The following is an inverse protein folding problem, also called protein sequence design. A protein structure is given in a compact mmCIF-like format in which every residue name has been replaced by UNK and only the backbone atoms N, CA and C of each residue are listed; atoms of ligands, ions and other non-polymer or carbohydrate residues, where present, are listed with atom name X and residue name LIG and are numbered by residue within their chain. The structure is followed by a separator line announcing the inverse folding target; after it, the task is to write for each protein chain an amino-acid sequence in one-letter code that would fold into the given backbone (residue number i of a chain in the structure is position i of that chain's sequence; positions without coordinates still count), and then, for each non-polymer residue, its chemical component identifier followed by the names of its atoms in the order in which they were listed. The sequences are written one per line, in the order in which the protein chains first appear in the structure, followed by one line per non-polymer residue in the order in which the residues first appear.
data_IF_955567758275
#
_entry.id   IF_955567758275
#
_cell.length_a   1.000
_cell.length_b   1.000
_cell.length_c   1.000
_cell.angle_alpha   90.00
_cell.angle_beta   90.00
_cell.angle_gamma   90.00
#
_symmetry.space_group_name_H-M   'P 1'
#
loop_
_entity.id
_entity.type
_entity.pdbx_description
1 polymer ?
#
# COMPACT_ATOMS: atom_id res chain seq x y z
N UNK A 1 -52.68 35.04 -54.97
CA UNK A 1 -52.36 34.75 -53.72
C UNK A 1 -51.53 33.50 -53.55
N UNK A 2 -50.37 33.81 -52.57
CA UNK A 2 -49.54 33.20 -53.09
C UNK A 2 -49.08 32.93 -51.43
N UNK A 3 -48.65 31.38 -50.85
CA UNK A 3 -48.94 31.05 -49.61
C UNK A 3 -47.29 30.61 -49.54
N UNK A 4 -46.39 31.34 -48.80
CA UNK A 4 -44.84 31.21 -48.64
C UNK A 4 -44.93 30.12 -47.62
N UNK A 5 -44.68 28.45 -47.47
CA UNK A 5 -44.39 27.61 -46.73
C UNK A 5 -42.99 28.16 -46.07
N UNK A 6 -42.64 28.43 -44.77
CA UNK A 6 -41.78 28.33 -44.34
C UNK A 6 -41.10 27.16 -43.94
N UNK A 7 -40.17 26.15 -43.95
CA UNK A 7 -39.31 24.70 -43.24
C UNK A 7 -38.59 25.45 -42.96
N UNK A 8 -38.98 25.53 -41.23
CA UNK A 8 -37.95 25.14 -40.43
C UNK A 8 -36.81 24.03 -40.42
N UNK A 9 -35.77 24.11 -40.78
CA UNK A 9 -34.56 22.99 -40.26
C UNK A 9 -34.24 23.14 -38.82
N UNK A 10 -34.51 22.36 -38.68
CA UNK A 10 -33.95 21.73 -37.27
C UNK A 10 -32.52 21.08 -37.03
N UNK A 11 -31.55 22.24 -36.88
CA UNK A 11 -29.98 21.44 -36.85
C UNK A 11 -30.34 20.65 -35.62
N UNK A 12 -29.95 19.36 -35.05
CA UNK A 12 -29.57 18.64 -34.44
C UNK A 12 -28.26 18.38 -34.36
N UNK A 13 -27.83 18.93 -33.35
CA UNK A 13 -26.61 19.51 -32.67
C UNK A 13 -26.06 17.35 -31.90
N UNK A 14 -24.53 17.30 -32.66
CA UNK A 14 -24.67 16.20 -31.97
C UNK A 14 -23.92 15.85 -30.66
N UNK A 15 -24.92 15.28 -29.37
CA UNK A 15 -24.59 15.33 -28.49
C UNK A 15 -23.04 14.76 -27.91
N UNK A 16 -22.03 15.88 -27.92
CA UNK A 16 -20.55 15.31 -27.56
C UNK A 16 -20.65 13.97 -26.24
N UNK A 17 -21.09 13.01 -26.30
CA UNK A 17 -20.76 12.04 -25.35
C UNK A 17 -18.98 11.97 -24.93
N UNK A 18 -18.88 12.94 -23.49
CA UNK A 18 -17.56 12.61 -23.07
C UNK A 18 -17.57 11.05 -22.48
N UNK A 19 -17.37 10.40 -23.18
CA UNK A 19 -16.68 9.02 -22.31
C UNK A 19 -15.46 9.80 -21.28
N UNK A 20 -15.76 9.36 -20.39
CA UNK A 20 -14.74 9.61 -19.40
C UNK A 20 -14.04 8.28 -18.93
N UNK A 21 -13.28 8.26 -19.71
CA UNK A 21 -12.07 7.10 -19.73
C UNK A 21 -12.19 6.41 -18.46
N UNK A 22 -13.24 5.32 -18.14
CA UNK A 22 -13.25 4.84 -16.69
C UNK A 22 -11.97 4.24 -16.66
N UNK A 23 -11.16 4.80 -15.86
CA UNK A 23 -10.20 3.94 -14.96
C UNK A 23 -10.29 2.64 -15.20
N UNK A 24 -9.33 1.49 -16.02
CA UNK A 24 -10.04 0.43 -16.04
C UNK A 24 -9.40 -0.32 -15.13
N UNK A 25 -10.05 -0.66 -14.11
CA UNK A 25 -10.17 -1.60 -12.74
C UNK A 25 -8.60 -1.95 -12.57
N UNK A 26 -8.32 -1.32 -11.62
CA UNK A 26 -7.14 -1.63 -11.02
C UNK A 26 -7.86 -1.14 -9.67
N UNK A 27 -8.89 -2.72 -9.19
CA UNK A 27 -9.39 -3.09 -8.11
C UNK A 27 -8.27 -2.42 -7.11
N UNK A 28 -9.08 -1.38 -5.88
CA UNK A 28 -8.35 -1.00 -4.59
C UNK A 28 -8.14 -1.90 -3.87
N UNK A 29 -6.81 -2.57 -3.35
CA UNK A 29 -6.86 -3.79 -2.46
C UNK A 29 -6.78 -3.49 -0.66
N UNK A 30 -6.80 -2.48 -0.77
CA UNK A 30 -7.09 -1.61 0.17
C UNK A 30 -7.64 -0.02 0.17
N UNK A 31 -8.79 0.31 1.58
CA UNK A 31 -8.75 1.59 1.25
C UNK A 31 -7.80 2.35 2.49
N UNK A 32 -7.08 3.63 2.35
CA UNK A 32 -6.33 4.24 3.09
C UNK A 32 -6.98 4.35 3.95
N UNK A 33 -5.98 3.72 5.10
CA UNK A 33 -6.24 3.77 6.88
C UNK A 33 -4.81 3.82 7.93
N UNK A 34 -4.25 4.98 7.30
CA UNK A 34 -3.62 5.01 8.39
C UNK A 34 -3.24 4.36 9.54
N UNK A 35 -2.02 3.27 9.79
CA UNK A 35 -1.73 2.81 10.88
C UNK A 35 -1.37 3.45 12.08
N UNK A 36 -1.59 3.53 13.18
CA UNK A 36 -1.20 4.35 14.40
C UNK A 36 0.20 3.85 14.64
N UNK A 37 1.03 4.78 14.86
CA UNK A 37 2.44 4.84 15.10
C UNK A 37 3.07 3.79 16.53
N UNK A 38 2.18 3.32 17.58
CA UNK A 38 2.34 2.62 18.30
C UNK A 38 2.83 1.09 17.83
N UNK A 39 1.17 0.70 17.25
CA UNK A 39 1.41 -0.26 16.02
C UNK A 39 2.18 -0.68 14.90
N UNK A 40 2.54 0.57 14.38
CA UNK A 40 3.95 0.40 13.22
C UNK A 40 5.00 -0.13 14.06
N UNK A 41 5.18 0.56 15.54
CA UNK A 41 6.65 0.19 16.54
C UNK A 41 6.19 -1.17 16.74
N UNK A 42 5.18 -1.45 16.71
CA UNK A 42 5.09 -2.80 17.20
C UNK A 42 5.36 -3.92 16.10
N UNK A 43 4.95 -3.45 14.61
CA UNK A 43 5.05 -4.45 13.75
C UNK A 43 6.40 -4.57 13.23
N UNK A 44 7.45 -3.21 13.40
CA UNK A 44 8.86 -3.78 12.97
C UNK A 44 9.47 -4.13 14.42
N UNK A 45 8.54 -4.56 15.29
CA UNK A 45 9.58 -4.87 16.71
C UNK A 45 9.25 -6.58 16.38
N UNK A 46 7.98 -6.70 16.23
CA UNK A 46 7.57 -7.94 16.13
C UNK A 46 8.28 -8.92 14.95
N UNK A 47 8.47 -8.18 13.53
CA UNK A 47 9.29 -8.59 12.28
C UNK A 47 10.39 -8.76 12.65
N UNK A 48 11.26 -8.18 13.87
CA UNK A 48 12.59 -8.13 14.27
C UNK A 48 13.75 -7.39 13.62
N UNK A 49 13.02 -6.15 12.91
CA UNK A 49 14.08 -5.29 12.09
C UNK A 49 15.44 -5.18 12.63
N UNK A 50 16.07 -5.09 11.33
CA UNK A 50 18.06 -4.74 12.02
C UNK A 50 18.37 -3.49 11.11
N UNK A 51 19.08 -3.15 12.00
CA UNK A 51 19.96 -1.72 10.49
C UNK A 51 20.41 -2.54 9.56
N UNK A 52 20.74 -2.09 8.44
CA UNK A 52 20.59 -2.02 7.43
C UNK A 52 19.86 -3.17 6.32
N UNK A 53 18.51 -3.90 6.86
CA UNK A 53 17.86 -4.58 6.75
C UNK A 53 16.86 -4.24 5.28
N UNK A 54 16.65 -4.39 4.82
CA UNK A 54 15.44 -4.19 3.49
C UNK A 54 14.09 -3.91 4.02
N UNK A 55 13.21 -3.19 4.49
CA UNK A 55 11.68 -3.26 4.79
C UNK A 55 10.68 -2.69 3.78
N UNK A 56 10.34 -3.87 3.19
CA UNK A 56 9.11 -3.39 2.28
C UNK A 56 7.68 -2.90 2.97
N UNK A 57 7.18 -2.13 2.42
CA UNK A 57 5.57 -1.77 3.08
C UNK A 57 4.60 -1.65 1.84
N UNK A 58 3.83 -2.72 1.39
CA UNK A 58 2.78 -2.91 0.86
C UNK A 58 1.60 -2.13 1.14
N UNK A 59 1.13 -1.17 0.06
CA UNK A 59 0.49 -0.05 -0.08
C UNK A 59 0.58 0.61 1.72
N UNK A 60 1.93 1.66 0.89
CA UNK A 60 2.35 2.20 1.71
C UNK A 60 1.66 3.45 2.84
N UNK A 61 0.80 4.00 1.99
CA UNK A 61 -0.16 5.23 2.05
C UNK A 61 1.19 6.50 1.97
N UNK A 62 1.18 7.38 3.52
CA UNK A 62 1.63 8.08 3.71
C UNK A 62 3.07 7.93 4.27
N UNK A 63 4.09 6.76 4.32
CA UNK A 63 5.23 6.49 4.32
C UNK A 63 5.13 6.29 5.53
N UNK A 64 4.51 6.20 6.59
CA UNK A 64 4.73 6.35 8.08
C UNK A 64 5.70 4.59 8.53
N UNK A 65 5.14 3.76 7.95
CA UNK A 65 6.70 2.97 8.30
C UNK A 65 7.30 2.69 7.66
N UNK A 66 8.00 3.01 6.95
CA UNK A 66 8.69 3.54 5.43
C UNK A 66 9.74 4.32 6.33
N UNK A 67 9.55 5.50 7.01
CA UNK A 67 9.87 6.53 7.68
C UNK A 67 10.71 5.72 8.89
N UNK A 68 9.73 5.33 9.62
CA UNK A 68 9.65 4.77 11.16
C UNK A 68 11.12 3.54 10.57
N UNK A 69 10.96 2.63 10.18
CA UNK A 69 11.92 1.92 9.94
C UNK A 69 13.56 2.45 9.55
N UNK A 70 13.43 3.61 8.74
CA UNK A 70 14.69 4.38 8.49
C UNK A 70 14.92 4.94 9.80
N UNK A 71 14.32 5.88 10.62
CA UNK A 71 14.70 6.51 11.31
C UNK A 71 14.86 5.90 12.86
N UNK A 72 13.70 4.98 13.39
CA UNK A 72 13.96 4.08 14.80
C UNK A 72 14.93 2.89 14.35
N UNK A 73 14.94 2.51 13.09
CA UNK A 73 15.64 1.07 13.61
C UNK A 73 17.15 1.26 12.25
N UNK A 74 17.01 2.07 11.38
CA UNK A 74 18.57 2.22 10.88
C UNK A 74 18.22 1.46 9.25
N UNK A 75 16.50 0.57 8.95
CA UNK A 75 16.77 0.19 7.78
C UNK A 75 16.73 1.11 7.03
N UNK A 76 16.90 0.04 5.54
CA UNK A 76 16.39 0.88 4.37
C UNK A 76 14.78 0.57 4.20
N UNK A 77 14.15 1.48 4.30
CA UNK A 77 12.58 1.72 4.20
C UNK A 77 12.07 1.47 2.54
N UNK A 78 11.22 0.92 2.05
CA UNK A 78 11.05 1.07 0.27
C UNK A 78 9.66 0.42 0.77
N UNK A 79 8.56 1.51 -0.25
CA UNK A 79 7.01 1.59 0.30
C UNK A 79 6.59 1.24 -1.21
N UNK A 80 5.39 0.89 -1.35
CA UNK A 80 4.81 0.54 -2.60
C UNK A 80 3.68 1.38 -2.56
N UNK A 81 3.41 2.21 -3.18
CA UNK A 81 1.66 3.35 -3.05
C UNK A 81 1.64 3.39 -4.56
N UNK A 82 -0.05 3.12 -4.59
CA UNK A 82 -0.71 3.55 -6.06
C UNK A 82 -1.26 4.97 -5.85
N UNK A 83 -1.63 5.55 -5.04
CA UNK A 83 -2.75 6.45 -5.38
C UNK A 83 -1.21 7.71 -5.55
N UNK A 84 -1.31 8.54 -6.10
CA UNK A 84 -0.59 9.49 -6.82
C UNK A 84 -0.34 10.66 -5.76
N UNK A 85 -1.65 11.04 -5.19
CA UNK A 85 -1.44 11.90 -3.84
C UNK A 85 -0.63 11.85 -2.91
N UNK A 86 -0.95 10.78 -2.33
CA UNK A 86 -0.36 9.53 -1.08
C UNK A 86 1.03 9.67 -1.31
N UNK A 87 1.23 8.57 -2.91
CA UNK A 87 2.93 8.55 -3.32
C UNK A 87 3.50 9.98 -3.11
N UNK A 88 2.63 11.53 -3.43
CA UNK A 88 3.70 12.78 -3.52
C UNK A 88 4.24 12.99 -2.32
N UNK A 89 3.09 12.70 -1.36
CA UNK A 89 2.80 13.71 0.30
C UNK A 89 4.06 12.70 0.90
N UNK A 90 4.16 11.00 0.57
CA UNK A 90 5.19 10.32 0.88
C UNK A 90 6.49 11.06 0.83
N UNK A 91 6.71 10.61 -0.60
CA UNK A 91 7.91 11.62 -0.87
C UNK A 91 8.32 12.42 -0.47
N UNK A 92 7.59 13.63 -0.36
CA UNK A 92 8.11 14.96 -0.14
C UNK A 92 8.22 15.11 1.71
N UNK A 93 7.39 14.19 2.53
CA UNK A 93 7.66 14.06 4.02
C UNK A 93 9.25 13.26 4.02
N UNK A 94 9.80 12.08 3.20
CA UNK A 94 10.93 11.46 3.50
C UNK A 94 12.06 12.78 3.07
N UNK A 95 11.70 13.57 1.89
CA UNK A 95 12.82 14.35 1.50
C UNK A 95 12.99 15.94 2.68
N UNK A 96 11.69 15.90 3.24
CA UNK A 96 11.91 17.27 4.74
C UNK A 96 12.48 16.68 6.22
N UNK A 97 12.52 15.06 6.28
CA UNK A 97 13.08 14.52 6.96
C UNK A 97 14.96 14.23 6.75
N UNK A 98 15.14 14.42 5.48
CA UNK A 98 16.18 14.48 5.09
C UNK A 98 16.38 12.81 4.89
N UNK A 99 15.85 11.37 4.49
CA UNK A 99 15.76 10.15 4.86
C UNK A 99 16.11 9.67 3.48
N UNK A 100 16.38 10.75 2.10
CA UNK A 100 16.00 10.09 1.09
C UNK A 100 17.42 8.78 0.68
N UNK A 101 18.68 8.72 1.43
CA UNK A 101 19.21 8.19 1.63
C UNK A 101 18.68 6.68 2.03
N UNK A 102 17.52 6.14 2.84
CA UNK A 102 17.38 5.32 3.76
C UNK A 102 15.88 4.74 3.09
N UNK A 103 15.06 5.89 3.02
CA UNK A 103 13.91 5.55 2.49
C UNK A 103 13.38 5.80 0.97
N UNK A 104 12.43 5.46 0.28
CA UNK A 104 12.16 5.59 -0.56
C UNK A 104 10.65 5.48 -1.05
N UNK A 105 9.62 5.90 -1.70
CA UNK A 105 8.29 5.17 -2.47
C UNK A 105 8.13 4.89 -3.90
N UNK A 106 8.14 3.83 -4.12
CA UNK A 106 7.73 3.11 -5.88
C UNK A 106 6.25 3.83 -5.90
N UNK A 107 6.07 4.65 -6.85
CA UNK A 107 4.53 4.94 -7.43
C UNK A 107 4.39 3.80 -8.21
N UNK A 108 3.28 2.84 -8.16
CA UNK A 108 2.84 1.53 -9.03
C UNK A 108 1.60 0.70 -8.15
N UNK A 109 1.72 -0.67 -8.88
CA UNK A 109 0.89 -1.83 -8.65
C UNK A 109 1.76 -2.38 -7.71
N UNK A 110 1.68 -2.70 -6.23
CA UNK A 110 2.09 -3.25 -5.32
C UNK A 110 2.31 -5.07 -5.92
N UNK A 111 1.24 -5.66 -7.09
CA UNK A 111 1.56 -6.99 -7.45
C UNK A 111 2.86 -7.34 -8.43
N UNK A 112 2.69 -6.04 -9.06
CA UNK A 112 3.88 -5.75 -10.46
C UNK A 112 5.34 -5.64 -9.67
N UNK A 113 5.70 -5.42 -8.73
CA UNK A 113 6.99 -5.14 -7.99
C UNK A 113 8.09 -6.69 -7.70
N UNK A 114 9.27 -5.98 -7.42
CA UNK A 114 9.76 -7.57 -7.08
C UNK A 114 11.00 -7.22 -5.71
N UNK A 115 10.14 -7.97 -4.81
CA UNK A 115 10.46 -8.35 -3.46
C UNK A 115 11.62 -9.14 -2.90
N UNK A 116 12.54 -10.08 -3.60
CA UNK A 116 13.67 -10.49 -3.83
C UNK A 116 14.49 -9.82 -2.56
N UNK A 117 14.82 -8.71 -2.37
CA UNK A 117 15.29 -8.20 -1.68
C UNK A 117 15.08 -8.23 -0.33
N UNK A 118 13.85 -8.43 -0.26
CA UNK A 118 13.49 -7.90 1.33
C UNK A 118 13.53 -8.86 2.54
N UNK A 119 13.51 -8.25 3.78
CA UNK A 119 13.86 -9.25 5.09
C UNK A 119 12.93 -9.02 5.77
N UNK A 120 12.01 -7.71 5.39
CA UNK A 120 10.49 -7.70 6.16
C UNK A 120 10.04 -6.84 5.17
N UNK A 121 8.27 -8.13 4.90
CA UNK A 121 7.34 -7.35 4.59
C UNK A 121 6.36 -6.51 5.51
N UNK A 122 6.00 -5.20 5.48
CA UNK A 122 4.81 -4.74 6.37
C UNK A 122 3.59 -4.97 5.34
N UNK A 123 2.36 -5.33 5.51
CA UNK A 123 0.99 -5.26 5.34
C UNK A 123 -0.04 -4.88 5.66
N UNK A 124 -0.62 -3.98 5.52
CA UNK A 124 -2.28 -3.97 5.71
C UNK A 124 -2.99 -3.85 4.59
N UNK A 125 -3.23 -4.81 4.57
CA UNK A 125 -4.37 -5.05 3.03
C UNK A 125 -5.75 -6.01 3.37
N UNK A 126 -6.54 -5.64 2.95
CA UNK A 126 -8.07 -6.52 3.01
C UNK A 126 -7.49 -8.07 2.87
N UNK A 127 -7.97 -8.96 2.90
CA UNK A 127 -8.37 -10.60 2.53
C UNK A 127 -8.02 -10.81 1.24
N UNK A 128 -8.63 -9.88 0.37
CA UNK A 128 -8.75 -10.14 -1.02
C UNK A 128 -7.14 -9.66 -1.60
N UNK A 129 -6.68 -8.81 -1.04
CA UNK A 129 -5.09 -7.97 -1.33
C UNK A 129 -4.07 -9.25 -0.89
N UNK A 130 -4.34 -9.89 0.21
CA UNK A 130 -3.31 -10.35 0.86
C UNK A 130 -3.24 -11.60 0.08
N UNK A 131 -4.21 -12.18 -0.55
CA UNK A 131 -4.68 -13.78 -1.61
C UNK A 131 -3.80 -13.16 -2.85
N UNK A 132 -4.32 -12.31 -3.16
CA UNK A 132 -3.40 -11.97 -4.40
C UNK A 132 -1.73 -11.44 -4.35
N UNK A 133 -1.67 -10.88 -3.93
CA UNK A 133 0.72 -10.80 -3.36
C UNK A 133 0.51 -12.09 -2.76
N UNK A 134 0.08 -13.40 -2.55
CA UNK A 134 0.71 -14.40 -1.42
C UNK A 134 1.81 -15.03 -2.59
N UNK A 135 1.09 -15.58 -3.88
CA UNK A 135 1.69 -15.84 -4.87
C UNK A 135 2.88 -15.61 -5.48
N UNK A 136 3.39 -14.22 -5.32
CA UNK A 136 4.73 -13.69 -5.51
C UNK A 136 5.29 -12.97 -5.00
N UNK A 137 4.96 -12.94 -3.26
CA UNK A 137 5.71 -13.60 -2.11
C UNK A 137 6.46 -14.39 -1.87
N UNK A 138 5.66 -15.65 -2.23
CA UNK A 138 6.24 -17.07 -2.06
C UNK A 138 7.49 -17.86 -3.07
N UNK A 139 7.05 -17.09 -4.46
CA UNK A 139 8.03 -17.06 -5.47
C UNK A 139 9.60 -15.91 -5.23
N UNK A 140 9.44 -15.26 -4.70
CA UNK A 140 9.97 -13.89 -4.54
C UNK A 140 10.90 -13.94 -3.21
N UNK A 141 10.36 -14.10 -1.97
CA UNK A 141 11.30 -13.95 -0.98
C UNK A 141 12.25 -14.95 -0.58
N UNK A 142 13.32 -14.91 -0.19
CA UNK A 142 14.40 -15.78 0.25
C UNK A 142 13.92 -16.42 1.43
N UNK A 143 14.61 -17.93 1.95
CA UNK A 143 14.76 -18.21 3.03
C UNK A 143 14.96 -17.54 4.54
N UNK A 144 14.40 -17.36 5.33
CA UNK A 144 14.85 -15.93 6.64
C UNK A 144 14.13 -14.82 6.33
N UNK A 145 13.49 -14.64 5.21
CA UNK A 145 12.35 -13.45 5.18
C UNK A 145 11.34 -13.36 5.99
N UNK A 146 11.07 -12.44 6.70
CA UNK A 146 9.63 -12.16 7.45
C UNK A 146 8.95 -11.18 6.89
N UNK A 147 6.89 -11.90 7.31
CA UNK A 147 6.16 -11.01 6.64
C UNK A 147 5.24 -10.62 7.74
N UNK A 148 5.02 -9.59 8.41
CA UNK A 148 4.02 -8.96 9.17
C UNK A 148 3.17 -8.56 9.17
N UNK A 149 1.84 -9.24 9.01
CA UNK A 149 0.76 -8.49 8.60
C UNK A 149 -0.38 -7.63 9.93
N UNK A 150 -1.03 -6.79 9.44
CA UNK A 150 -1.90 -6.03 10.43
C UNK A 150 -3.25 -6.23 10.01
N UNK A 151 -4.30 -6.76 11.09
CA UNK A 151 -5.52 -7.22 11.28
C UNK A 151 -6.18 -8.25 9.88
N UNK A 152 -5.19 -8.47 9.08
CA UNK A 152 -5.80 -9.70 8.02
C UNK A 152 -4.64 -10.38 7.90
N UNK A 153 -4.96 -12.12 8.45
CA UNK A 153 -4.40 -12.70 8.03
C UNK A 153 -3.81 -13.46 6.44
N UNK A 154 -2.97 -14.19 6.79
CA UNK A 154 -2.78 -14.95 5.04
C UNK A 154 -3.10 -16.16 5.05
N UNK A 155 -4.20 -16.34 4.61
CA UNK A 155 -5.22 -17.63 4.76
C UNK A 155 -4.29 -18.70 4.11
N UNK A 156 -3.88 -18.71 3.72
CA UNK A 156 -2.44 -19.74 3.01
C UNK A 156 -1.17 -19.92 3.68
N UNK A 157 -1.09 -19.30 4.80
CA UNK A 157 0.31 -19.62 5.70
C UNK A 157 0.04 -19.45 7.08
N UNK A 158 0.64 -20.40 8.04
CA UNK A 158 0.51 -20.96 9.09
C UNK A 158 1.48 -19.31 9.90
N UNK A 159 0.49 -18.63 10.70
CA UNK A 159 1.34 -17.68 11.66
C UNK A 159 2.67 -18.18 12.20
N UNK A 160 4.03 -17.74 12.73
CA UNK A 160 4.84 -18.33 13.22
C UNK A 160 4.63 -17.58 14.76
N UNK A 161 3.50 -16.39 14.81
CA UNK A 161 3.21 -15.43 16.22
C UNK A 161 2.59 -14.75 16.02
N UNK A 162 1.41 -14.78 16.58
CA UNK A 162 0.41 -13.67 16.75
C UNK A 162 0.36 -13.25 17.68
N UNK A 163 -0.14 -11.52 17.93
CA UNK A 163 0.32 -10.45 19.00
C UNK A 163 -1.04 -9.72 18.37
N UNK A 164 -1.70 -9.60 20.24
CA UNK A 164 -2.96 -8.96 19.89
C UNK A 164 -1.99 -7.70 20.95
N UNK A 165 -3.27 -6.23 20.23
CA UNK A 165 -2.52 -5.18 20.61
C UNK A 165 -3.49 -4.49 21.34
N UNK A 166 -4.32 -4.32 22.63
CA UNK A 166 -5.33 -4.17 23.75
C UNK A 166 -5.48 -2.75 22.89
N UNK A 167 -4.86 -2.08 22.74
CA UNK A 167 -5.13 -0.90 22.76
C UNK A 167 -3.57 0.31 22.17
N UNK A 168 -4.60 0.66 20.86
CA UNK A 168 -3.10 1.83 19.96
C UNK A 168 -2.58 2.68 20.52
N UNK A 169 -3.92 3.65 21.19
CA UNK A 169 -3.59 5.07 21.65
C UNK A 169 -4.60 5.83 21.32
N UNK A 170 -5.36 4.92 20.30
CA UNK A 170 -6.68 5.86 19.88
C UNK A 170 -8.13 5.49 20.08
N UNK A 171 -7.78 4.25 21.04
CA UNK A 171 -9.35 3.51 21.48
C UNK A 171 -9.64 2.51 20.69
N UNK A 172 -8.54 1.51 20.01
CA UNK A 172 -8.68 0.63 18.84
C UNK A 172 -7.83 -0.88 19.65
N UNK A 173 -8.28 -2.08 19.51
CA UNK A 173 -7.58 -3.07 19.21
C UNK A 173 -6.94 -3.38 17.91
N UNK A 174 -5.98 -4.32 17.58
CA UNK A 174 -5.64 -4.73 16.39
C UNK A 174 -4.97 -6.09 17.03
N UNK A 175 -4.63 -6.64 15.69
CA UNK A 175 -3.62 -7.98 15.50
C UNK A 175 -3.02 -7.90 14.60
N UNK A 176 -1.51 -8.43 15.57
CA UNK A 176 -0.43 -8.41 14.23
C UNK A 176 0.02 -10.09 14.04
N UNK A 177 0.34 -10.54 12.76
CA UNK A 177 0.35 -12.14 12.22
C UNK A 177 1.94 -12.17 11.84
N UNK A 178 3.15 -12.53 12.59
CA UNK A 178 4.63 -12.84 11.88
C UNK A 178 4.02 -14.14 10.82
N UNK A 179 4.88 -14.00 10.16
CA UNK A 179 5.02 -14.93 9.25
C UNK A 179 6.50 -15.26 8.69
N UNK A 180 7.04 -16.50 8.90
CA UNK A 180 8.59 -16.44 8.29
C UNK A 180 8.84 -17.36 7.65
N UNK A 181 9.87 -17.07 6.48
CA UNK A 181 9.90 -17.92 4.90
C UNK A 181 11.06 -18.45 4.47
#
# INVERSE_FOLDING_TARGET
MRILSTVAALLSLPALFLVEAQDAGIEKLAQYYPTPITVVDKMLELGGVKAGETVFDLGSGDGRIVIRAAQKYKAKGVGVEFDESLYKQSVERIRTLGLTASARIIHGDLLKQNYAGAYLITVYLLPVGNGRVTPILEKQLKKGARVVAHDFEFTAWRPARVEDIDYDGEGRSHRLYLYQR
#
